data_IF_308954960066
#
_entry.id   IF_308954960066
#
_cell.length_a   1.000
_cell.length_b   1.000
_cell.length_c   1.000
_cell.angle_alpha   90.00
_cell.angle_beta   90.00
_cell.angle_gamma   90.00
#
_symmetry.space_group_name_H-M   'P 1'
#
loop_
_entity.id
_entity.type
_entity.pdbx_description
1 polymer ?
#
# COMPACT_ATOMS: atom_id res chain seq x y z
N UNK A 1 -24.80 -2.71 -19.91
CA UNK A 1 -24.35 -4.37 -20.42
C UNK A 1 -23.02 -4.04 -21.39
N UNK A 2 -22.08 -4.12 -20.81
CA UNK A 2 -20.59 -4.31 -21.61
C UNK A 2 -20.16 -5.52 -22.43
N UNK A 3 -20.91 -6.69 -21.88
CA UNK A 3 -21.26 -7.85 -23.11
C UNK A 3 -22.18 -9.05 -22.45
N UNK A 4 -22.72 -9.66 -22.79
CA UNK A 4 -22.92 -11.39 -22.52
C UNK A 4 -22.15 -12.31 -23.30
N UNK A 5 -22.12 -13.23 -22.39
CA UNK A 5 -21.75 -14.45 -22.98
C UNK A 5 -22.38 -15.53 -22.36
N UNK A 6 -22.88 -16.08 -23.32
CA UNK A 6 -23.41 -17.68 -23.25
C UNK A 6 -23.16 -18.53 -21.50
N UNK A 7 -24.32 -18.89 -21.32
CA UNK A 7 -24.31 -19.98 -20.05
C UNK A 7 -23.12 -20.58 -19.83
N UNK A 8 -22.28 -20.81 -18.62
CA UNK A 8 -21.34 -21.67 -18.80
C UNK A 8 -19.91 -20.82 -18.46
N UNK A 9 -18.69 -21.76 -18.81
CA UNK A 9 -17.86 -20.79 -19.23
C UNK A 9 -17.43 -20.09 -20.60
N UNK A 10 -16.87 -18.81 -20.38
CA UNK A 10 -16.87 -17.79 -20.86
C UNK A 10 -15.66 -16.74 -20.58
N UNK A 11 -15.18 -16.11 -21.39
CA UNK A 11 -14.12 -14.74 -21.46
C UNK A 11 -14.87 -13.49 -22.16
N UNK A 12 -14.39 -12.48 -21.46
CA UNK A 12 -15.39 -11.22 -21.99
C UNK A 12 -13.73 -10.24 -22.23
N UNK A 13 -13.67 -9.89 -23.53
CA UNK A 13 -12.53 -8.64 -23.81
C UNK A 13 -12.92 -7.58 -23.66
N UNK A 14 -12.98 -6.32 -22.87
CA UNK A 14 -13.10 -5.29 -22.69
C UNK A 14 -11.93 -4.46 -23.55
N UNK A 15 -12.37 -3.29 -24.14
CA UNK A 15 -11.45 -2.18 -24.31
C UNK A 15 -11.35 -1.03 -24.14
N UNK A 16 -11.53 -0.44 -23.13
CA UNK A 16 -12.13 0.74 -22.48
C UNK A 16 -10.82 1.51 -22.74
N UNK A 17 -11.64 3.24 -22.38
CA UNK A 17 -10.31 4.37 -22.57
C UNK A 17 -9.61 3.72 -21.35
N UNK A 18 -7.83 4.44 -22.03
CA UNK A 18 -6.73 4.62 -20.94
C UNK A 18 -7.09 5.31 -19.80
N UNK A 19 -6.15 5.49 -18.65
CA UNK A 19 -6.37 6.44 -17.84
C UNK A 19 -7.28 6.15 -16.25
N UNK A 20 -8.18 5.46 -16.29
CA UNK A 20 -9.20 5.12 -15.62
C UNK A 20 -9.15 3.79 -15.14
N UNK A 21 -9.61 3.34 -13.74
CA UNK A 21 -10.20 2.58 -13.21
C UNK A 21 -11.65 2.01 -13.37
N UNK A 22 -11.77 0.65 -13.17
CA UNK A 22 -13.48 0.36 -14.10
C UNK A 22 -13.54 -0.87 -12.69
N UNK A 23 -14.87 -1.20 -12.59
CA UNK A 23 -15.28 -2.31 -11.83
C UNK A 23 -16.07 -2.92 -12.54
N UNK A 24 -15.59 -4.62 -12.34
CA UNK A 24 -16.43 -5.37 -13.08
C UNK A 24 -17.35 -6.32 -12.37
N UNK A 25 -18.43 -6.42 -12.67
CA UNK A 25 -19.53 -7.54 -11.93
C UNK A 25 -20.67 -8.34 -13.00
N UNK A 26 -20.79 -9.29 -12.69
CA UNK A 26 -21.16 -10.36 -13.67
C UNK A 26 -22.81 -10.23 -12.70
N UNK A 27 -23.65 -10.04 -13.55
CA UNK A 27 -25.28 -10.93 -13.43
C UNK A 27 -25.91 -11.86 -14.28
N UNK A 28 -26.76 -12.51 -13.77
CA UNK A 28 -27.66 -13.48 -14.82
C UNK A 28 -28.76 -12.90 -14.90
N UNK A 29 -28.63 -13.37 -16.32
CA UNK A 29 -30.59 -13.03 -17.06
C UNK A 29 -30.92 -14.02 -16.93
N UNK A 30 -32.20 -14.20 -16.83
CA UNK A 30 -33.32 -15.29 -17.27
C UNK A 30 -33.90 -15.27 -18.82
N UNK A 31 -34.61 -16.08 -18.62
CA UNK A 31 -35.43 -16.23 -20.14
C UNK A 31 -36.49 -15.93 -19.90
N UNK A 32 -37.25 -15.04 -18.74
CA UNK A 32 -38.73 -14.85 -18.87
C UNK A 32 -39.03 -13.85 -19.60
N UNK A 33 -40.37 -13.18 -19.67
CA UNK A 33 -40.76 -12.08 -20.33
C UNK A 33 -41.42 -11.22 -19.53
N UNK A 34 -41.01 -9.93 -18.49
CA UNK A 34 -40.11 -9.39 -18.81
C UNK A 34 -38.73 -10.35 -18.21
N UNK A 35 -37.75 -10.07 -19.15
CA UNK A 35 -36.55 -10.46 -18.24
C UNK A 35 -35.93 -9.81 -16.55
N UNK A 36 -35.50 -11.18 -15.90
CA UNK A 36 -35.35 -11.23 -14.54
C UNK A 36 -33.65 -11.38 -14.30
N UNK A 37 -32.94 -9.93 -13.97
CA UNK A 37 -31.41 -9.95 -13.36
C UNK A 37 -31.55 -10.55 -12.06
N UNK A 38 -30.51 -11.23 -11.38
CA UNK A 38 -29.59 -11.85 -10.51
C UNK A 38 -28.96 -10.41 -9.76
N UNK A 39 -28.62 -10.90 -8.28
CA UNK A 39 -28.09 -9.89 -7.55
C UNK A 39 -26.18 -9.92 -8.44
N UNK A 40 -26.06 -8.76 -8.53
CA UNK A 40 -24.85 -8.84 -8.89
C UNK A 40 -23.32 -9.89 -8.02
N UNK A 41 -22.54 -10.26 -8.91
CA UNK A 41 -21.39 -11.12 -8.02
C UNK A 41 -20.33 -10.22 -7.67
N UNK A 42 -19.50 -10.60 -6.92
CA UNK A 42 -18.68 -9.73 -6.47
C UNK A 42 -17.71 -9.09 -7.17
N UNK A 43 -17.16 -7.82 -7.02
CA UNK A 43 -16.62 -6.47 -7.78
C UNK A 43 -14.99 -7.21 -8.26
N UNK A 44 -14.37 -7.03 -9.29
CA UNK A 44 -13.32 -7.11 -9.57
C UNK A 44 -12.86 -5.49 -10.42
N UNK A 45 -12.06 -4.70 -9.49
CA UNK A 45 -11.26 -3.35 -9.79
C UNK A 45 -10.30 -3.58 -10.81
N UNK A 46 -9.83 -3.20 -12.04
CA UNK A 46 -9.03 -2.92 -12.56
C UNK A 46 -8.99 -1.77 -13.26
N UNK A 47 -7.39 -1.05 -13.33
CA UNK A 47 -7.14 0.35 -13.92
C UNK A 47 -6.50 -0.33 -15.65
N UNK A 48 -6.70 0.78 -16.55
CA UNK A 48 -6.31 0.53 -18.14
C UNK A 48 -5.26 1.49 -18.20
N UNK A 49 -4.67 1.24 -18.00
CA UNK A 49 -3.49 2.43 -18.87
C UNK A 49 -2.16 2.34 -18.47
N UNK A 50 -1.05 3.23 -18.56
CA UNK A 50 0.19 2.93 -18.26
C UNK A 50 0.63 3.36 -16.47
N UNK A 51 1.28 2.40 -15.97
CA UNK A 51 1.24 2.75 -14.77
C UNK A 51 2.68 3.52 -14.41
N UNK A 52 3.11 3.97 -13.47
CA UNK A 52 4.47 4.71 -13.38
C UNK A 52 5.58 3.71 -12.27
N UNK A 53 6.85 3.91 -12.76
CA UNK A 53 6.98 2.92 -11.77
C UNK A 53 7.62 2.54 -10.26
N UNK A 54 7.20 3.60 -9.74
CA UNK A 54 7.07 3.78 -8.26
C UNK A 54 5.87 4.31 -7.82
N UNK A 55 5.74 3.63 -6.90
CA UNK A 55 4.70 4.11 -6.34
C UNK A 55 4.81 4.93 -5.08
N UNK A 56 3.82 6.07 -4.26
CA UNK A 56 4.43 6.21 -3.01
C UNK A 56 2.95 6.24 -2.58
N UNK A 57 2.69 5.43 -1.61
CA UNK A 57 1.39 4.90 -0.73
C UNK A 57 1.82 5.25 0.26
N UNK A 58 1.23 6.44 0.37
CA UNK A 58 0.56 7.05 2.22
C UNK A 58 -0.90 6.22 3.07
N UNK A 59 -0.53 5.49 3.97
CA UNK A 59 -1.72 4.91 4.31
C UNK A 59 -3.03 6.04 4.78
N UNK A 60 -3.78 5.57 4.38
CA UNK A 60 -5.06 6.56 4.28
C UNK A 60 -5.37 6.95 5.21
N UNK A 61 -5.11 6.60 6.70
CA UNK A 61 -5.23 7.19 8.02
C UNK A 61 -4.14 8.14 8.83
N UNK A 62 -3.42 7.81 7.64
CA UNK A 62 -1.98 8.72 8.23
C UNK A 62 -2.05 10.06 8.01
N UNK A 63 -1.35 11.27 8.86
CA UNK A 63 -1.69 12.27 9.17
C UNK A 63 -0.57 13.28 9.48
N UNK A 64 -0.57 14.29 9.50
CA UNK A 64 0.47 15.06 10.42
C UNK A 64 1.92 14.87 9.61
N UNK A 65 2.95 15.12 10.37
CA UNK A 65 4.12 14.98 10.32
C UNK A 65 4.70 13.46 9.25
N UNK A 66 4.17 12.39 9.90
CA UNK A 66 4.60 10.86 9.51
C UNK A 66 3.63 10.86 7.47
N UNK A 67 2.91 11.90 7.91
CA UNK A 67 2.57 12.20 6.26
C UNK A 67 3.04 12.63 5.33
N UNK A 68 3.97 13.61 5.79
CA UNK A 68 4.55 14.55 5.09
C UNK A 68 5.72 14.26 4.28
N UNK A 69 6.10 12.70 4.95
CA UNK A 69 7.21 12.29 3.97
C UNK A 69 6.85 11.73 3.05
N UNK A 70 6.09 11.27 2.70
CA UNK A 70 5.18 10.56 1.72
C UNK A 70 5.29 12.01 0.04
N UNK A 71 4.66 13.05 0.51
CA UNK A 71 5.35 14.43 -0.10
C UNK A 71 6.84 14.62 -0.31
N UNK A 72 7.49 14.02 0.52
CA UNK A 72 8.68 14.44 0.09
C UNK A 72 9.62 13.49 -0.64
N UNK A 73 8.87 12.22 -0.31
CA UNK A 73 9.52 11.18 -1.34
C UNK A 73 9.18 11.04 -2.48
N UNK A 74 8.07 11.63 -2.80
CA UNK A 74 7.59 11.72 -4.20
C UNK A 74 8.13 12.99 -5.06
N UNK A 75 8.61 14.14 -4.36
CA UNK A 75 9.31 15.22 -4.71
C UNK A 75 10.57 15.23 -4.89
N UNK A 76 11.21 14.08 -4.11
CA UNK A 76 12.37 13.34 -4.27
C UNK A 76 12.65 12.60 -5.79
N UNK A 77 11.58 11.77 -6.06
CA UNK A 77 11.81 10.89 -6.85
C UNK A 77 11.21 11.29 -8.08
N UNK A 78 10.32 12.57 -8.37
CA UNK A 78 10.36 13.59 -9.36
C UNK A 78 11.34 14.13 -9.76
N UNK A 79 11.85 14.65 -9.06
CA UNK A 79 12.96 15.69 -9.14
C UNK A 79 14.81 14.91 -9.52
N UNK A 80 14.36 13.69 -9.51
CA UNK A 80 15.39 12.58 -9.99
C UNK A 80 15.35 12.00 -11.58
N UNK A 81 13.84 12.35 -11.75
CA UNK A 81 13.18 11.83 -13.14
C UNK A 81 12.60 10.80 -12.87
N UNK A 82 12.11 10.22 -12.08
CA UNK A 82 11.49 8.81 -12.03
C UNK A 82 10.11 8.97 -12.17
N UNK A 83 9.46 8.11 -12.65
CA UNK A 83 7.99 8.34 -12.94
C UNK A 83 7.56 7.61 -11.57
N UNK A 84 6.85 8.43 -11.13
CA UNK A 84 5.82 8.12 -9.63
C UNK A 84 4.98 8.54 -9.78
N UNK A 85 3.36 7.62 -8.52
CA UNK A 85 2.41 8.74 -8.70
C UNK A 85 2.99 8.04 -6.67
N UNK A 86 1.86 9.47 -6.20
CA UNK A 86 1.51 9.65 -4.79
C UNK A 86 0.19 9.43 -4.61
N UNK A 87 -0.06 8.51 -3.51
CA UNK A 87 -1.47 8.13 -3.57
C UNK A 87 -2.04 7.94 -1.77
N UNK A 88 -3.21 7.77 -1.69
CA UNK A 88 -3.54 7.17 -0.35
C UNK A 88 -4.45 5.96 -0.73
N UNK A 89 -4.53 5.18 -1.50
CA UNK A 89 -4.90 4.06 -2.09
C UNK A 89 -3.77 3.03 -2.80
N UNK A 90 -3.50 1.90 -1.87
CA UNK A 90 -2.90 0.80 -2.39
C UNK A 90 -3.15 0.20 -3.66
N UNK A 91 -4.30 0.40 -3.94
CA UNK A 91 -4.83 -0.01 -5.46
C UNK A 91 -5.03 0.61 -6.80
N UNK A 92 -4.61 1.85 -6.15
CA UNK A 92 -4.90 3.26 -7.47
C UNK A 92 -5.47 2.39 -8.62
N UNK A 93 -3.91 1.65 -8.97
CA UNK A 93 -3.90 1.30 -10.36
C UNK A 93 -4.54 -0.13 -10.56
N UNK A 94 -5.18 -0.71 -9.41
CA UNK A 94 -5.54 -2.05 -9.19
C UNK A 94 -4.84 -2.91 -8.60
N UNK A 95 -5.07 -3.91 -8.45
CA UNK A 95 -4.86 -5.04 -7.15
C UNK A 95 -3.48 -5.86 -7.53
N UNK A 96 -2.97 -5.44 -8.85
CA UNK A 96 -1.57 -6.03 -9.19
C UNK A 96 -0.49 -4.84 -9.42
N UNK A 97 0.32 -5.32 -7.97
CA UNK A 97 1.23 -4.36 -7.45
C UNK A 97 2.76 -4.93 -8.57
N UNK A 98 2.34 -6.05 -9.17
CA UNK A 98 3.81 -6.38 -9.98
C UNK A 98 4.48 -4.91 -11.11
N UNK A 99 3.33 -4.31 -11.02
CA UNK A 99 3.36 -3.45 -12.19
C UNK A 99 4.49 -2.38 -12.01
N UNK A 100 4.57 -2.42 -10.69
CA UNK A 100 6.12 -1.14 -9.65
C UNK A 100 6.76 -1.80 -9.83
N UNK A 101 8.14 -1.13 -10.05
CA UNK A 101 9.88 -1.04 -9.77
C UNK A 101 9.88 -1.37 -8.17
N UNK A 102 9.17 -0.18 -7.69
CA UNK A 102 9.21 -0.57 -6.17
C UNK A 102 8.16 0.71 -5.41
N UNK A 103 7.57 -0.08 -3.88
CA UNK A 103 6.63 1.22 -3.64
C UNK A 103 7.41 1.61 -2.19
N UNK A 104 6.95 2.74 -1.92
CA UNK A 104 7.67 3.38 -1.08
C UNK A 104 5.80 3.36 0.28
N UNK A 105 5.96 2.74 1.40
CA UNK A 105 4.89 2.62 2.32
C UNK A 105 4.97 3.39 3.21
N UNK A 106 4.34 4.54 3.36
CA UNK A 106 3.97 5.52 4.60
C UNK A 106 3.38 5.66 5.57
N UNK A 107 3.17 4.98 6.35
CA UNK A 107 2.33 4.27 7.69
C UNK A 107 2.46 5.32 8.61
N UNK A 108 2.97 6.24 8.71
CA UNK A 108 2.62 7.53 9.63
C UNK A 108 2.99 7.10 11.10
N UNK A 109 2.97 7.93 12.73
CA UNK A 109 3.42 8.18 13.78
C UNK A 109 2.18 7.94 14.24
N UNK A 110 1.60 7.20 15.84
CA UNK A 110 0.76 7.32 16.34
C UNK A 110 0.38 8.70 17.20
N UNK A 111 -0.50 9.33 16.76
CA UNK A 111 -1.90 8.68 17.19
C UNK A 111 -2.56 9.16 15.57
N UNK A 112 -2.10 9.03 14.48
CA UNK A 112 -2.26 10.13 13.05
C UNK A 112 -1.50 8.71 12.21
N UNK A 113 -1.35 6.81 12.54
CA UNK A 113 -0.59 6.00 11.47
C UNK A 113 -1.58 5.77 10.90
N UNK A 114 -1.55 4.93 9.88
CA UNK A 114 -2.74 4.17 9.75
C UNK A 114 -2.10 2.67 9.49
N UNK A 115 -2.80 1.25 10.05
CA UNK A 115 -2.29 0.48 10.66
C UNK A 115 -2.75 -0.24 9.03
N UNK A 116 -2.08 -1.24 8.96
CA UNK A 116 -2.40 -2.52 7.97
C UNK A 116 -2.64 -3.54 8.76
N UNK A 117 -3.99 -4.25 8.57
CA UNK A 117 -4.72 -4.74 8.99
C UNK A 117 -4.69 -6.28 8.91
N UNK A 118 -4.36 -7.14 9.99
CA UNK A 118 -4.21 -8.47 9.38
C UNK A 118 -5.19 -9.18 8.66
N UNK A 119 -6.12 -8.63 8.83
CA UNK A 119 -7.43 -9.44 7.79
C UNK A 119 -7.71 -8.36 6.53
N UNK A 120 -6.93 -7.31 6.30
CA UNK A 120 -7.27 -6.83 5.45
C UNK A 120 -6.75 -6.58 4.00
N UNK A 121 -6.81 -6.30 2.73
CA UNK A 121 -6.00 -6.75 1.43
C UNK A 121 -4.67 -6.40 0.86
N UNK A 122 -4.44 -5.65 1.94
CA UNK A 122 -2.99 -4.67 2.07
C UNK A 122 -1.87 -5.65 2.50
N UNK A 123 -1.90 -6.36 3.57
CA UNK A 123 -0.78 -7.37 3.53
C UNK A 123 -0.54 -8.09 2.91
N UNK A 124 -1.43 -8.70 2.51
CA UNK A 124 -1.75 -10.15 1.45
C UNK A 124 -1.43 -9.30 0.09
N UNK A 125 -1.69 -8.57 -0.15
CA UNK A 125 -1.22 -8.08 -1.58
C UNK A 125 0.60 -7.57 -1.62
N UNK A 126 0.91 -6.87 -0.90
CA UNK A 126 1.92 -6.61 -0.25
C UNK A 126 2.88 -7.77 0.05
N UNK A 127 2.74 -8.85 0.43
CA UNK A 127 3.14 -10.24 0.19
C UNK A 127 3.36 -10.97 -0.99
N UNK A 128 2.40 -10.72 -1.59
CA UNK A 128 2.24 -10.88 -3.13
C UNK A 128 3.31 -10.76 -3.98
N UNK A 129 3.26 -9.34 -3.55
CA UNK A 129 4.49 -8.64 -4.46
C UNK A 129 5.89 -8.77 -4.12
N UNK A 130 6.12 -8.76 -2.92
CA UNK A 130 7.29 -9.19 -2.36
C UNK A 130 8.00 -10.29 -2.79
N UNK A 131 7.05 -11.71 -2.58
CA UNK A 131 7.51 -12.98 -2.72
C UNK A 131 7.97 -13.28 -4.19
N UNK A 132 7.59 -12.29 -5.14
CA UNK A 132 7.54 -12.48 -6.18
C UNK A 132 8.57 -11.28 -6.70
N UNK A 133 10.21 -11.19 -6.16
CA UNK A 133 10.62 -10.12 -6.40
C UNK A 133 11.06 -8.60 -6.12
N UNK A 134 9.50 -7.80 -5.48
CA UNK A 134 9.15 -6.76 -5.59
C UNK A 134 10.00 -5.92 -4.41
N UNK A 135 9.65 -4.81 -4.37
CA UNK A 135 10.98 -3.85 -3.53
C UNK A 135 10.09 -2.93 -2.80
N UNK A 136 9.52 -2.81 -1.37
CA UNK A 136 8.99 -1.85 -0.79
C UNK A 136 10.42 -1.19 0.48
N UNK A 137 9.98 0.28 0.51
CA UNK A 137 10.35 0.82 1.53
C UNK A 137 9.38 0.82 2.42
N UNK A 138 9.58 0.79 3.78
CA UNK A 138 8.37 1.01 4.62
C UNK A 138 8.70 1.99 5.97
N UNK A 139 7.96 2.89 6.31
CA UNK A 139 8.51 3.64 7.19
C UNK A 139 6.87 3.85 8.02
N UNK A 140 6.95 3.93 9.19
CA UNK A 140 6.04 3.96 10.42
C UNK A 140 6.55 3.92 11.84
N UNK A 141 5.38 4.40 12.43
CA UNK A 141 5.82 4.25 13.71
C UNK A 141 5.92 2.86 14.61
N UNK A 142 4.75 2.26 15.03
CA UNK A 142 3.91 0.94 15.32
C UNK A 142 4.16 0.02 14.70
N UNK A 143 4.73 0.05 13.16
CA UNK A 143 4.19 -1.19 12.33
C UNK A 143 4.91 -2.35 11.82
N UNK A 144 6.19 -2.48 12.50
CA UNK A 144 7.09 -3.70 12.70
C UNK A 144 6.24 -4.07 14.26
N UNK A 145 6.45 -3.47 15.22
CA UNK A 145 6.17 -4.21 16.53
C UNK A 145 4.95 -4.04 17.15
N UNK A 146 4.29 -2.97 17.55
CA UNK A 146 3.13 -2.81 18.28
C UNK A 146 2.08 -2.95 17.62
N UNK A 147 1.86 -3.29 16.53
CA UNK A 147 0.61 -3.13 15.31
C UNK A 147 0.46 -4.32 15.23
N UNK A 148 1.64 -5.51 14.63
CA UNK A 148 1.04 -6.86 14.49
C UNK A 148 0.83 -7.63 16.07
N UNK A 149 1.19 -7.19 16.95
CA UNK A 149 0.35 -7.60 18.58
C UNK A 149 -0.42 -7.28 19.06
N UNK A 150 -1.31 -6.06 18.05
CA UNK A 150 -2.77 -5.90 18.28
C UNK A 150 -3.18 -5.64 16.82
N UNK A 151 -3.21 -7.00 16.18
CA UNK A 151 -4.02 -7.37 15.48
C UNK A 151 -3.82 -6.64 13.78
N UNK A 152 -2.52 -5.85 13.81
CA UNK A 152 -1.94 -5.49 12.37
C UNK A 152 -1.20 -6.61 11.52
N UNK A 153 -0.73 -6.27 10.76
CA UNK A 153 -0.12 -7.25 9.42
C UNK A 153 1.14 -7.46 10.11
N UNK A 154 1.92 -8.78 9.76
CA UNK A 154 3.04 -9.23 10.31
C UNK A 154 3.90 -8.70 9.36
N UNK A 155 4.33 -7.76 9.15
CA UNK A 155 5.45 -7.27 7.80
C UNK A 155 6.74 -7.49 8.45
N UNK A 156 7.49 -7.72 9.89
CA UNK A 156 8.92 -8.32 9.97
C UNK A 156 9.74 -9.13 9.46
N UNK A 157 8.84 -10.43 8.76
CA UNK A 157 9.32 -11.28 8.19
C UNK A 157 9.98 -11.06 6.62
N UNK A 158 9.70 -9.55 5.98
CA UNK A 158 10.74 -9.19 5.11
C UNK A 158 11.27 -8.35 4.93
N UNK A 159 11.75 -8.20 6.59
CA UNK A 159 13.19 -7.08 6.54
C UNK A 159 13.80 -7.40 7.13
N UNK A 160 14.18 -8.97 7.45
CA UNK A 160 15.15 -9.62 8.04
C UNK A 160 14.86 -9.36 9.46
N UNK A 161 13.62 -8.78 10.79
CA UNK A 161 13.72 -8.13 11.85
C UNK A 161 13.14 -9.04 12.37
N UNK A 162 14.22 -9.24 13.54
CA UNK A 162 14.01 -10.49 14.67
C UNK A 162 11.94 -9.93 15.49
N UNK A 163 11.66 -10.89 16.66
CA UNK A 163 10.12 -10.95 17.53
C UNK A 163 10.71 -10.04 18.70
N UNK A 164 11.75 -9.41 18.44
CA UNK A 164 12.42 -8.72 19.77
C UNK A 164 10.93 -7.79 20.45
N UNK A 165 11.44 -7.64 21.85
CA UNK A 165 10.83 -7.07 22.84
C UNK A 165 10.83 -5.27 22.42
N UNK A 166 9.63 -5.09 21.90
CA UNK A 166 9.27 -2.65 21.42
C UNK A 166 10.07 -2.75 23.19
N UNK A 167 10.95 -1.43 22.47
CA UNK A 167 11.64 -0.47 23.63
C UNK A 167 10.71 -0.21 23.92
N UNK A 168 11.31 0.83 25.24
CA UNK A 168 10.11 1.72 25.97
C UNK A 168 10.71 3.64 25.62
N UNK A 169 12.02 3.73 24.95
CA UNK A 169 12.30 5.41 25.21
C UNK A 169 11.96 5.90 23.55
N UNK A 170 11.85 7.18 24.15
CA UNK A 170 11.58 8.25 23.24
C UNK A 170 13.09 8.20 22.30
N UNK A 171 12.77 8.68 20.94
CA UNK A 171 13.66 8.99 20.24
C UNK A 171 14.43 10.57 20.64
N UNK A 172 15.95 10.96 21.23
CA UNK A 172 16.12 11.91 21.87
C UNK A 172 17.19 12.87 20.75
N UNK A 173 17.50 11.65 20.33
CA UNK A 173 19.10 12.30 19.36
C UNK A 173 19.24 10.96 18.18
N UNK A 174 20.00 11.89 17.02
CA UNK A 174 20.61 11.03 16.08
C UNK A 174 21.51 11.33 16.02
N UNK A 175 22.32 10.01 16.26
CA UNK A 175 24.15 10.30 16.28
C UNK A 175 24.14 9.58 14.87
N UNK A 176 25.33 10.31 14.07
CA UNK A 176 25.75 9.51 12.93
C UNK A 176 27.07 8.86 13.48
N UNK A 177 27.57 7.98 12.21
CA UNK A 177 27.67 6.31 13.03
C UNK A 177 29.10 6.20 11.56
N UNK A 178 30.25 5.30 11.87
CA UNK A 178 31.31 6.09 11.23
C UNK A 178 31.89 7.20 10.80
N UNK A 179 31.97 7.22 9.20
CA UNK A 179 32.21 9.09 8.67
C UNK A 179 31.60 9.99 9.04
N UNK A 180 30.10 9.55 9.82
CA UNK A 180 29.15 10.44 10.30
C UNK A 180 29.28 10.39 11.80
N UNK A 181 30.00 9.98 12.18
CA UNK A 181 30.47 9.60 13.86
C UNK A 181 30.45 11.13 14.37
N UNK A 182 30.74 12.09 13.80
CA UNK A 182 30.88 13.88 14.31
C UNK A 182 29.32 14.52 14.28
N UNK A 183 28.74 14.12 13.69
CA UNK A 183 27.19 14.36 13.43
C UNK A 183 26.73 13.88 14.65
N UNK A 184 25.87 14.70 15.13
CA UNK A 184 24.75 14.61 16.22
C UNK A 184 23.72 15.99 16.34
N UNK A 185 22.63 15.27 16.09
CA UNK A 185 21.18 15.75 15.79
C UNK A 185 20.37 15.81 17.15
N UNK A 186 20.00 16.60 17.65
CA UNK A 186 18.47 16.28 18.31
C UNK A 186 17.15 16.30 17.45
N UNK A 187 16.76 15.06 17.69
CA UNK A 187 15.46 15.15 17.03
C UNK A 187 14.29 15.63 17.98
N UNK A 188 13.49 16.15 16.70
CA UNK A 188 12.37 16.89 17.07
C UNK A 188 10.84 16.78 16.75
N UNK A 189 11.07 15.61 15.75
CA UNK A 189 10.12 14.91 15.23
C UNK A 189 8.81 14.37 15.86
N UNK A 190 7.58 13.80 15.50
CA UNK A 190 6.75 13.05 16.00
C UNK A 190 7.84 11.71 16.71
N UNK A 191 6.86 11.31 17.44
CA UNK A 191 8.61 10.36 18.44
C UNK A 191 7.48 9.49 19.47
N UNK A 192 5.85 9.59 19.19
CA UNK A 192 5.39 8.65 20.49
C UNK A 192 5.37 6.80 19.51
N UNK A 193 5.46 6.30 20.69
CA UNK A 193 5.40 5.05 20.12
C UNK A 193 6.31 4.50 18.98
N UNK A 194 7.00 4.97 18.81
CA UNK A 194 8.81 4.54 17.58
C UNK A 194 8.73 3.07 18.07
N UNK A 195 8.68 2.28 17.40
CA UNK A 195 9.51 0.48 17.34
C UNK A 195 11.08 1.16 17.24
N UNK A 196 11.39 0.02 18.70
CA UNK A 196 12.88 -0.27 19.15
C UNK A 196 13.13 -1.39 18.36
N UNK A 197 14.07 -1.51 17.51
CA UNK A 197 14.25 -2.66 16.75
C UNK A 197 15.36 -3.41 16.96
#
# INVERSE_FOLDING_TARGET
LIGSVPAGTGTYTDTPPQGVSYDYHVTAVDNEVPENESAPSNTAGVYVGGTTNFLVWVGPDAAGAGAASGDSIFAALAANGESVFLTNDLFEFGNDLSVYEGIFVVLGIFSNNHVIAATGPEGPALDAYLANGGRIYVEGGDCFNYDPEQGGYQIRPWFDLDDGPDGSGDLAGINGLNDLSAFNFSYVGENNWMDEL
#
